data_IF_444759761046
#
_entry.id   IF_444759761046
#
_cell.length_a   1.000
_cell.length_b   1.000
_cell.length_c   1.000
_cell.angle_alpha   90.00
_cell.angle_beta   90.00
_cell.angle_gamma   90.00
#
_symmetry.space_group_name_H-M   'P 1'
#
loop_
_entity.id
_entity.type
_entity.pdbx_description
1 polymer ?
#
# COMPACT_ATOMS: atom_id res chain seq x y z
N UNK A 1 -4.79 20.38 -7.09
CA UNK A 1 -3.51 19.90 -5.77
C UNK A 1 -2.41 19.39 -7.36
N UNK A 2 -1.79 19.31 -7.19
CA UNK A 2 -0.61 18.76 -8.08
C UNK A 2 -0.16 17.53 -7.51
N UNK A 3 -0.49 16.50 -8.04
CA UNK A 3 -0.74 14.77 -8.13
C UNK A 3 0.79 14.57 -7.03
N UNK A 4 1.92 15.04 -7.63
CA UNK A 4 3.19 15.31 -7.51
C UNK A 4 3.47 15.34 -5.28
N UNK A 5 2.29 16.79 -5.08
CA UNK A 5 2.46 16.84 -3.68
C UNK A 5 1.33 16.13 -2.97
N UNK A 6 0.65 15.44 -3.63
CA UNK A 6 -0.34 14.35 -2.50
C UNK A 6 0.67 13.19 -2.78
N UNK A 7 1.28 12.77 -3.68
CA UNK A 7 2.22 11.44 -3.41
C UNK A 7 3.30 11.91 -2.40
N UNK A 8 3.74 12.88 -2.43
CA UNK A 8 5.08 13.20 -1.71
C UNK A 8 4.37 13.38 -0.06
N UNK A 9 3.22 13.72 0.61
CA UNK A 9 2.50 13.37 1.83
C UNK A 9 2.04 12.19 2.20
N UNK A 10 2.08 11.46 1.27
CA UNK A 10 1.28 9.99 1.37
C UNK A 10 2.63 9.34 1.46
N UNK A 11 3.85 9.69 1.14
CA UNK A 11 4.73 8.42 1.28
C UNK A 11 5.43 9.36 2.24
N UNK A 12 5.58 10.50 2.88
CA UNK A 12 5.72 10.73 4.38
C UNK A 12 4.88 10.18 5.37
N UNK A 13 3.87 9.96 5.37
CA UNK A 13 2.99 9.03 6.58
C UNK A 13 2.82 7.54 6.04
N UNK A 14 3.17 7.04 5.43
CA UNK A 14 3.24 5.33 4.86
C UNK A 14 4.79 5.55 5.23
N UNK A 15 5.59 5.96 5.29
CA UNK A 15 7.04 6.57 5.86
C UNK A 15 6.80 6.08 7.49
N UNK A 16 6.12 6.61 8.21
CA UNK A 16 5.94 7.27 9.62
C UNK A 16 5.25 5.39 9.77
N UNK A 17 3.98 5.05 9.26
CA UNK A 17 3.17 4.09 10.04
C UNK A 17 3.83 2.64 10.24
N UNK A 18 4.46 2.05 9.11
CA UNK A 18 5.26 0.86 9.44
C UNK A 18 6.70 1.05 11.17
N UNK A 19 6.77 2.33 11.80
CA UNK A 19 7.46 2.69 13.03
C UNK A 19 6.52 2.41 13.87
N UNK A 20 5.47 2.49 13.73
CA UNK A 20 4.42 2.72 14.60
C UNK A 20 3.53 0.98 14.43
N UNK A 21 3.60 0.57 13.55
CA UNK A 21 3.04 -0.60 13.32
C UNK A 21 4.09 -1.51 13.95
N UNK A 22 5.19 -1.37 13.52
CA UNK A 22 6.23 -2.48 14.60
C UNK A 22 6.17 -2.67 15.84
N UNK A 23 6.02 -1.39 16.59
CA UNK A 23 6.05 -0.89 18.10
C UNK A 23 4.80 -1.57 18.73
N UNK A 24 3.38 -1.16 17.96
CA UNK A 24 2.32 -2.38 18.17
C UNK A 24 2.06 -3.77 17.91
N UNK A 25 2.93 -4.49 17.23
CA UNK A 25 3.37 -5.72 17.23
C UNK A 25 4.40 -6.21 18.12
N UNK A 26 4.92 -5.63 19.15
CA UNK A 26 5.89 -6.09 19.83
C UNK A 26 4.72 -6.92 20.87
N UNK A 27 3.62 -6.62 20.91
CA UNK A 27 2.51 -7.13 22.37
C UNK A 27 1.32 -7.52 21.35
N UNK A 28 1.52 -7.37 20.45
CA UNK A 28 0.06 -7.50 19.29
C UNK A 28 0.23 -9.49 18.72
N UNK A 29 -0.48 -9.84 18.16
CA UNK A 29 -0.85 -10.41 17.26
C UNK A 29 -1.27 -9.77 15.79
N UNK A 30 -0.61 -10.46 14.48
CA UNK A 30 -0.43 -9.26 13.25
C UNK A 30 -1.92 -8.74 13.05
N UNK A 31 -3.08 -10.36 13.25
CA UNK A 31 -4.54 -10.20 13.00
C UNK A 31 -5.31 -9.09 14.44
N UNK A 32 -4.75 -9.12 15.43
CA UNK A 32 -5.52 -8.11 16.49
C UNK A 32 -4.87 -6.56 16.00
N UNK A 33 -3.28 -6.21 15.39
CA UNK A 33 -2.92 -4.81 14.92
C UNK A 33 -3.52 -4.57 13.63
N UNK A 34 -4.26 -5.28 13.18
CA UNK A 34 -4.70 -5.05 11.25
C UNK A 34 -6.31 -4.87 12.05
N UNK A 35 -6.83 -5.91 12.98
CA UNK A 35 -8.14 -5.48 13.35
C UNK A 35 -8.49 -3.73 13.69
N UNK A 36 -7.40 -3.44 14.98
CA UNK A 36 -7.63 -2.11 15.32
C UNK A 36 -7.20 -1.26 14.26
N UNK A 37 -6.46 -1.16 13.30
CA UNK A 37 -5.93 -0.34 11.76
C UNK A 37 -7.40 -0.61 11.21
N UNK A 38 -8.32 -1.56 11.29
CA UNK A 38 -9.05 -1.46 10.02
C UNK A 38 -10.25 -0.64 10.94
N UNK A 39 -10.83 -1.50 12.37
CA UNK A 39 -11.69 -0.84 12.99
C UNK A 39 -11.57 0.94 12.94
N UNK A 40 -10.45 1.61 13.23
CA UNK A 40 -10.33 3.13 13.47
C UNK A 40 -10.46 3.64 11.88
N UNK A 41 -9.66 2.84 10.82
CA UNK A 41 -9.89 3.29 9.42
C UNK A 41 -11.30 3.45 8.73
N UNK A 42 -12.20 2.71 9.18
CA UNK A 42 -13.88 2.76 9.00
C UNK A 42 -14.60 3.25 9.78
N UNK A 43 -14.10 3.84 10.81
CA UNK A 43 -14.38 4.43 11.67
C UNK A 43 -14.43 5.80 10.49
N UNK A 44 -13.16 6.28 10.41
CA UNK A 44 -12.45 7.57 10.20
C UNK A 44 -13.65 7.96 8.56
N UNK A 45 -13.05 6.71 8.22
CA UNK A 45 -13.46 7.11 6.63
C UNK A 45 -15.13 7.23 6.34
N UNK A 46 -15.64 6.10 7.19
CA UNK A 46 -17.13 6.12 7.26
C UNK A 46 -17.58 7.62 7.65
N UNK A 47 -17.06 8.36 9.43
CA UNK A 47 -18.04 9.04 9.58
C UNK A 47 -17.99 10.12 8.30
N UNK A 48 -16.58 10.66 7.97
CA UNK A 48 -16.40 11.43 6.81
C UNK A 48 -17.87 10.97 5.50
N UNK A 49 -17.81 9.66 5.08
CA UNK A 49 -18.37 9.53 3.97
C UNK A 49 -20.10 9.66 4.47
N UNK A 50 -20.53 9.58 5.39
CA UNK A 50 -21.95 10.07 5.83
C UNK A 50 -21.95 11.15 5.66
N UNK A 51 -21.02 12.39 6.39
CA UNK A 51 -20.86 13.43 6.88
C UNK A 51 -21.21 14.12 4.87
N UNK A 52 -20.42 13.56 3.99
CA UNK A 52 -20.21 14.49 2.85
C UNK A 52 -21.53 13.44 1.87
N UNK A 53 -22.26 12.68 2.52
CA UNK A 53 -23.26 12.19 1.39
C UNK A 53 -23.38 10.94 0.67
N UNK A 54 -21.64 10.84 0.58
CA UNK A 54 -21.13 9.61 -0.74
C UNK A 54 -21.64 8.54 -0.25
N UNK A 55 -21.90 8.07 0.97
CA UNK A 55 -21.85 6.92 1.17
C UNK A 55 -23.27 6.17 -0.08
N UNK A 56 -23.93 6.94 -0.69
CA UNK A 56 -24.99 6.93 -1.40
C UNK A 56 -24.36 6.34 -2.62
N UNK A 57 -23.33 7.47 -3.36
CA UNK A 57 -22.57 6.63 -4.64
C UNK A 57 -21.95 5.48 -4.80
N UNK A 58 -22.09 5.10 -3.65
CA UNK A 58 -21.26 2.95 -3.53
C UNK A 58 -22.83 2.45 -3.85
N UNK A 59 -23.88 2.92 -3.55
CA UNK A 59 -25.21 1.98 -3.93
C UNK A 59 -25.16 2.49 -5.61
N UNK A 60 -25.12 3.37 -6.23
CA UNK A 60 -24.68 3.49 -7.79
C UNK A 60 -23.74 3.29 -8.74
N UNK A 61 -22.98 2.69 -7.65
CA UNK A 61 -21.53 2.07 -8.67
C UNK A 61 -22.21 1.14 -9.83
N UNK A 62 -21.38 1.36 -11.08
CA UNK A 62 -21.60 0.02 -11.91
C UNK A 62 -20.92 -1.22 -11.50
N UNK A 63 -21.48 -1.78 -11.71
CA UNK A 63 -21.20 -3.52 -10.97
C UNK A 63 -19.69 -4.05 -11.16
N UNK A 64 -19.23 -3.84 -12.57
CA UNK A 64 -17.89 -3.58 -13.30
C UNK A 64 -17.20 -3.16 -12.11
N UNK A 65 -17.21 -1.35 -11.66
CA UNK A 65 -16.28 -0.64 -11.09
C UNK A 65 -16.32 -1.41 -9.51
N UNK A 66 -17.49 -1.75 -9.00
CA UNK A 66 -17.78 -2.34 -7.94
C UNK A 66 -16.81 -3.35 -7.92
N UNK A 67 -16.90 -4.47 -8.39
CA UNK A 67 -15.84 -6.00 -8.44
C UNK A 67 -14.38 -5.52 -8.39
N UNK A 68 -14.16 -4.70 -9.37
CA UNK A 68 -12.46 -3.88 -9.30
C UNK A 68 -12.58 -3.60 -7.96
N UNK A 69 -13.13 -2.41 -7.21
CA UNK A 69 -12.93 -2.32 -5.75
C UNK A 69 -12.66 -3.46 -4.47
N UNK A 70 -13.76 -4.24 -4.96
CA UNK A 70 -13.64 -5.59 -3.67
C UNK A 70 -12.22 -6.79 -4.24
N UNK A 71 -12.06 -6.69 -5.15
CA UNK A 71 -10.52 -7.28 -5.75
C UNK A 71 -9.49 -6.65 -5.38
N UNK A 72 -9.69 -4.65 -5.81
CA UNK A 72 -8.38 -4.50 -4.61
C UNK A 72 -8.17 -4.29 -3.15
N UNK A 73 -9.60 -4.45 -2.68
CA UNK A 73 -10.17 -4.57 -0.83
C UNK A 73 -9.47 -5.92 -0.22
N UNK A 74 -9.48 -6.86 -1.48
CA UNK A 74 -8.72 -8.33 -0.97
C UNK A 74 -8.04 -8.75 -1.15
N UNK A 75 -7.02 -8.31 -2.61
CA UNK A 75 -5.62 -8.58 -2.88
C UNK A 75 -4.86 -7.80 -1.78
N UNK A 76 -5.17 -5.87 -1.90
CA UNK A 76 -4.03 -5.50 -1.35
C UNK A 76 -4.59 -5.22 0.28
N UNK A 77 -6.30 -4.55 0.98
CA UNK A 77 -6.32 -4.84 1.58
C UNK A 77 -6.45 -5.88 2.82
N UNK A 78 -7.25 -6.69 2.38
CA UNK A 78 -7.36 -8.12 3.02
C UNK A 78 -5.64 -8.96 3.27
N UNK A 79 -5.48 -9.50 2.05
CA UNK A 79 -4.22 -10.16 2.07
C UNK A 79 -3.00 -10.14 2.20
N UNK A 80 -2.50 -8.85 1.24
CA UNK A 80 -1.57 -7.51 1.46
C UNK A 80 -1.27 -7.37 2.55
N UNK A 81 -2.07 -6.62 3.23
CA UNK A 81 -2.21 -6.11 4.72
C UNK A 81 -1.41 -6.92 6.07
N UNK A 82 -2.35 -8.48 5.49
CA UNK A 82 -2.36 -9.54 6.51
C UNK A 82 -0.46 -10.21 6.31
N UNK A 83 -0.20 -10.65 5.37
CA UNK A 83 1.40 -10.67 4.61
C UNK A 83 2.03 -9.89 5.64
N UNK A 84 1.77 -8.64 4.94
CA UNK A 84 2.60 -7.21 5.25
C UNK A 84 3.06 -7.56 7.13
N UNK A 85 2.13 -7.29 7.10
CA UNK A 85 2.12 -7.35 9.12
C UNK A 85 2.62 -8.73 9.72
N UNK A 86 2.28 -9.66 9.36
CA UNK A 86 3.48 -10.56 9.27
C UNK A 86 4.94 -10.87 9.00
N UNK A 87 5.06 -10.31 8.26
CA UNK A 87 6.59 -9.91 7.52
C UNK A 87 7.27 -8.87 7.98
N UNK A 88 6.16 -7.60 8.77
CA UNK A 88 6.76 -6.96 9.58
C UNK A 88 7.07 -7.18 11.10
N UNK A 89 6.26 -7.67 11.50
CA UNK A 89 6.37 -8.49 12.70
C UNK A 89 7.98 -9.52 13.10
N UNK A 90 8.37 -10.04 12.25
CA UNK A 90 9.35 -11.06 11.72
C UNK A 90 10.18 -10.11 11.70
N UNK A 91 10.58 -9.26 10.61
CA UNK A 91 11.37 -8.52 9.99
C UNK A 91 11.82 -7.06 10.41
N UNK A 92 12.52 -6.44 10.22
CA UNK A 92 12.56 -5.02 10.27
C UNK A 92 12.63 -3.84 9.64
N UNK A 93 11.63 -2.81 9.94
CA UNK A 93 11.02 -2.38 9.01
C UNK A 93 11.85 -1.75 8.05
N UNK A 94 12.90 -1.33 8.17
CA UNK A 94 14.05 -1.02 7.12
C UNK A 94 14.63 -2.05 6.61
N UNK A 95 14.12 -3.30 6.32
CA UNK A 95 14.07 -4.60 5.24
C UNK A 95 12.76 -4.42 4.68
N UNK A 96 11.81 -4.87 5.56
CA UNK A 96 10.45 -5.24 5.42
C UNK A 96 10.21 -3.95 4.22
N UNK A 97 9.77 -2.83 4.53
CA UNK A 97 9.17 -1.52 3.80
C UNK A 97 9.70 -1.58 2.44
N UNK A 98 11.30 -1.10 2.38
CA UNK A 98 12.06 -1.05 0.62
C UNK A 98 11.42 -2.04 -0.23
N UNK A 99 11.90 -3.82 0.64
CA UNK A 99 11.06 -4.69 -0.28
C UNK A 99 10.16 -4.87 -0.77
N UNK A 100 9.16 -4.23 0.18
CA UNK A 100 7.32 -4.04 -0.30
C UNK A 100 7.29 -3.24 -1.59
N UNK A 101 8.16 -1.88 -0.93
CA UNK A 101 8.31 -0.78 -2.61
C UNK A 101 8.74 -1.23 -3.73
N UNK A 102 9.32 -2.49 -4.11
CA UNK A 102 8.90 -2.81 -5.22
C UNK A 102 7.84 -3.25 -6.05
N UNK A 103 6.56 -3.34 -5.30
CA UNK A 103 5.23 -3.40 -6.05
C UNK A 103 4.70 -2.58 -7.17
N UNK A 104 5.47 -1.03 -7.11
CA UNK A 104 5.34 0.21 -8.13
C UNK A 104 5.81 -1.00 -9.89
N UNK A 105 6.48 -1.83 -9.31
CA UNK A 105 7.25 -2.35 -10.56
C UNK A 105 5.98 -3.55 -11.10
N UNK A 106 5.82 -4.63 -10.33
CA UNK A 106 4.36 -5.02 -10.37
C UNK A 106 3.42 -4.23 -11.19
N UNK A 107 2.89 -3.04 -10.27
CA UNK A 107 2.00 -2.19 -10.87
C UNK A 107 1.93 -1.49 -12.43
N UNK A 108 3.30 -1.23 -13.10
CA UNK A 108 4.05 -0.83 -13.66
C UNK A 108 3.41 -1.65 -15.16
N UNK A 109 4.13 -2.90 -14.73
CA UNK A 109 3.93 -4.35 -15.51
C UNK A 109 2.08 -4.61 -15.89
N UNK A 110 1.80 -4.39 -14.85
CA UNK A 110 -0.04 -5.08 -15.23
C UNK A 110 -0.91 -3.39 -15.46
N UNK A 111 0.22 -1.83 -15.25
CA UNK A 111 -0.78 -1.00 -16.26
C UNK A 111 -0.48 -1.00 -17.68
N UNK A 112 0.55 -1.26 -17.95
CA UNK A 112 0.88 -1.84 -18.93
C UNK A 112 0.30 -3.00 -20.11
N UNK A 113 -0.52 -3.72 -19.17
CA UNK A 113 -0.87 -4.85 -20.25
C UNK A 113 -2.37 -4.77 -20.16
N UNK A 114 -3.08 -4.17 -19.01
CA UNK A 114 -4.31 -4.32 -18.93
C UNK A 114 -5.16 -2.95 -18.80
N UNK A 115 -4.24 -1.51 -18.70
CA UNK A 115 -4.17 -0.53 -18.94
C UNK A 115 -3.66 0.26 -20.17
N UNK A 116 -3.06 -0.33 -21.02
CA UNK A 116 -2.10 -0.18 -22.61
C UNK A 116 -1.73 1.19 -22.04
N UNK A 117 -0.71 1.29 -21.05
CA UNK A 117 -0.20 2.47 -20.98
C UNK A 117 1.21 2.33 -21.49
N UNK A 118 1.28 3.39 -22.53
CA UNK A 118 2.86 3.69 -23.36
C UNK A 118 3.77 3.39 -22.12
N UNK A 119 4.50 2.72 -22.22
CA UNK A 119 6.41 2.46 -21.42
C UNK A 119 7.16 4.09 -22.26
N UNK A 120 7.41 4.55 -21.19
CA UNK A 120 8.70 5.62 -21.40
C UNK A 120 9.78 5.17 -21.38
N UNK A 121 10.57 5.65 -21.95
CA UNK A 121 12.35 5.23 -21.22
C UNK A 121 11.99 6.05 -19.80
N UNK A 122 11.91 6.99 -19.62
CA UNK A 122 11.68 7.53 -17.59
C UNK A 122 10.93 6.08 -17.02
N UNK A 123 10.13 5.62 -17.53
CA UNK A 123 8.92 4.55 -16.58
C UNK A 123 10.19 3.42 -16.79
N UNK A 124 10.77 3.11 -17.79
CA UNK A 124 11.95 1.99 -16.98
C UNK A 124 13.11 2.37 -16.64
N UNK A 125 13.76 3.23 -16.76
CA UNK A 125 14.81 3.70 -15.96
C UNK A 125 14.58 4.39 -14.55
N UNK A 126 13.25 4.65 -14.38
CA UNK A 126 13.19 4.36 -12.48
C UNK A 126 12.99 3.53 -12.30
N UNK A 127 12.45 2.65 -12.87
CA UNK A 127 11.82 1.08 -12.58
C UNK A 127 13.63 0.41 -12.16
N UNK A 128 14.38 0.32 -13.34
CA UNK A 128 15.32 0.05 -12.72
C UNK A 128 16.28 0.73 -11.16
N UNK A 129 16.28 1.90 -11.14
CA UNK A 129 16.77 2.39 -10.35
C UNK A 129 16.04 2.00 -8.43
N UNK A 130 14.53 1.31 -8.80
CA UNK A 130 14.39 0.48 -7.78
C UNK A 130 14.87 -0.03 -7.77
N UNK A 131 14.81 -1.09 -8.22
CA UNK A 131 15.40 -2.44 -8.07
C UNK A 131 16.64 -2.46 -7.48
N UNK A 132 17.48 -1.71 -8.21
CA UNK A 132 19.20 -1.61 -7.56
C UNK A 132 18.97 -1.11 -6.00
N UNK A 133 18.55 -0.08 -5.50
CA UNK A 133 18.22 0.65 -4.34
C UNK A 133 17.82 -0.25 -3.12
N UNK A 134 16.98 -1.43 -3.99
CA UNK A 134 16.43 -2.13 -2.96
C UNK A 134 17.09 -3.34 -2.58
N UNK A 135 18.05 -3.62 -3.96
CA UNK A 135 18.99 -4.41 -3.92
C UNK A 135 20.08 -3.85 -2.73
N UNK A 136 20.72 -3.09 -3.00
CA UNK A 136 21.61 -2.44 -1.94
C UNK A 136 21.36 -2.47 -0.59
N UNK A 137 20.01 -2.19 0.13
CA UNK A 137 19.50 -2.23 1.05
C UNK A 137 19.42 -3.31 1.43
N UNK A 138 19.20 -4.37 0.67
CA UNK A 138 18.98 -5.85 1.09
C UNK A 138 20.48 -6.29 0.91
N UNK A 139 21.43 -6.27 0.62
CA UNK A 139 22.87 -6.59 0.85
C UNK A 139 23.39 -5.66 1.74
N UNK A 140 23.22 -4.65 2.27
CA UNK A 140 23.72 -3.93 3.37
C UNK A 140 23.89 -4.50 4.70
N UNK A 141 22.51 -5.39 4.80
CA UNK A 141 21.88 -5.69 5.90
C UNK A 141 22.23 -7.58 6.32
N UNK A 142 22.80 -8.13 5.38
CA UNK A 142 23.06 -9.42 4.96
C UNK A 142 25.11 -9.74 5.73
N UNK A 143 25.74 -8.64 5.86
CA UNK A 143 26.81 -8.44 6.13
C UNK A 143 27.35 -7.83 7.88
#
# INVERSE_FOLDING_TARGET
>A
MNTFWLAMLTAFLWGLAPVFDKIGLDKASPIVALTIRTLVMTIGIGTFSLASGTWRDVLALESRSFLFLVLAAVSAGLIGQLVYYYALKTGEPGKVVPLVATYPLISLLISVIYLREPISTGKVAGAVLIVLGVLLIGLEQTS
#
